data_IF_066411598914
#
_entry.id   IF_066411598914
#
_cell.length_a   1.000
_cell.length_b   1.000
_cell.length_c   1.000
_cell.angle_alpha   90.00
_cell.angle_beta   90.00
_cell.angle_gamma   90.00
#
_symmetry.space_group_name_H-M   'P 1'
#
loop_
_entity.id
_entity.type
_entity.pdbx_description
1 polymer ?
#
# COMPACT_ATOMS: atom_id res chain seq x y z
N UNK A 1 -3.03 -26.51 7.79
CA UNK A 1 -3.90 -26.02 8.06
C UNK A 1 -3.28 -24.41 9.11
N UNK A 2 -2.30 -24.37 9.34
CA UNK A 2 -2.13 -22.84 9.85
C UNK A 2 -1.86 -21.75 9.06
N UNK A 3 -1.58 -21.65 7.05
CA UNK A 3 -1.86 -20.76 6.62
C UNK A 3 -2.97 -20.24 6.26
N UNK A 4 -4.11 -20.81 6.72
CA UNK A 4 -5.57 -20.64 6.60
C UNK A 4 -5.80 -20.10 8.08
N UNK A 5 -5.24 -19.79 9.46
CA UNK A 5 -5.50 -19.22 10.38
C UNK A 5 -4.64 -17.74 10.60
N UNK A 6 -3.82 -18.26 9.87
CA UNK A 6 -2.45 -16.84 9.68
C UNK A 6 -3.55 -15.97 8.92
N UNK A 7 -3.69 -16.16 7.54
CA UNK A 7 -4.87 -15.45 6.63
C UNK A 7 -5.75 -14.50 7.50
N UNK A 8 -6.53 -15.46 8.03
CA UNK A 8 -8.11 -14.94 9.14
C UNK A 8 -7.32 -13.83 9.88
N UNK A 9 -6.36 -13.81 10.59
CA UNK A 9 -6.02 -12.79 11.59
C UNK A 9 -5.57 -11.88 11.06
N UNK A 10 -5.29 -11.87 9.79
CA UNK A 10 -4.50 -10.63 9.19
C UNK A 10 -5.86 -9.40 8.99
N UNK A 11 -6.71 -9.68 8.65
CA UNK A 11 -8.12 -8.63 8.22
C UNK A 11 -8.87 -8.94 9.62
N UNK A 12 -8.16 -9.02 11.10
CA UNK A 12 -8.60 -8.61 12.08
C UNK A 12 -7.96 -8.02 12.98
N UNK A 13 -7.01 -7.76 12.32
CA UNK A 13 -5.17 -7.12 13.18
C UNK A 13 -5.46 -5.67 13.28
N UNK A 14 -5.21 -4.98 14.62
CA UNK A 14 -4.88 -3.59 14.73
C UNK A 14 -4.34 -2.99 13.78
N UNK A 15 -3.72 -3.29 12.71
CA UNK A 15 -3.06 -2.89 11.70
C UNK A 15 -3.82 -2.29 10.64
N UNK A 16 -4.96 -3.33 10.68
CA UNK A 16 -5.87 -2.11 9.74
C UNK A 16 -6.34 -0.78 10.22
N UNK A 17 -6.85 -0.78 11.78
CA UNK A 17 -6.47 0.74 11.82
C UNK A 17 -5.85 1.66 11.61
N UNK A 18 -4.91 1.26 12.13
CA UNK A 18 -3.36 1.99 12.22
C UNK A 18 -3.37 2.62 10.67
N UNK A 19 -3.48 1.36 9.69
CA UNK A 19 -3.39 1.92 8.10
C UNK A 19 -4.18 3.30 7.40
N UNK A 20 -5.46 2.94 8.06
CA UNK A 20 -6.54 3.42 8.08
C UNK A 20 -6.40 5.07 8.63
N UNK A 21 -5.96 4.93 10.17
CA UNK A 21 -5.49 6.56 10.91
C UNK A 21 -4.91 7.41 10.00
N UNK A 22 -3.45 6.61 9.67
CA UNK A 22 -2.71 7.42 8.72
C UNK A 22 -3.15 8.07 7.21
N UNK A 23 -3.96 7.32 6.77
CA UNK A 23 -4.12 7.45 5.52
C UNK A 23 -5.47 8.84 5.69
N UNK A 24 -6.36 8.90 6.70
CA UNK A 24 -6.81 10.12 7.03
C UNK A 24 -6.46 11.29 7.71
N UNK A 25 -4.93 11.15 8.41
CA UNK A 25 -4.42 12.21 8.74
C UNK A 25 -3.54 12.39 7.47
N UNK A 26 -3.26 11.63 6.66
CA UNK A 26 -2.41 12.03 5.87
C UNK A 26 -3.38 13.03 4.31
N UNK A 27 -4.38 12.68 4.28
CA UNK A 27 -5.44 13.16 3.75
C UNK A 27 -6.15 14.30 4.47
N UNK A 28 -6.14 14.68 5.52
CA UNK A 28 -6.48 15.88 5.83
C UNK A 28 -5.39 16.74 5.87
N UNK A 29 -4.25 16.89 6.12
CA UNK A 29 -3.24 17.15 6.43
C UNK A 29 -2.48 17.99 4.73
N UNK A 30 -3.08 17.47 3.58
CA UNK A 30 -2.93 17.52 2.46
C UNK A 30 -4.15 18.86 1.87
N UNK A 31 -5.34 18.32 1.97
CA UNK A 31 -6.46 19.33 2.04
C UNK A 31 -6.30 20.10 2.71
N UNK A 32 -5.66 20.25 4.01
CA UNK A 32 -5.42 21.96 4.68
C UNK A 32 -4.38 22.36 3.58
N UNK A 33 -3.30 22.25 3.72
CA UNK A 33 -2.59 22.50 3.11
C UNK A 33 -2.33 23.20 1.60
N UNK A 34 -3.41 22.19 0.93
CA UNK A 34 -4.17 22.85 -0.68
C UNK A 34 -5.23 24.07 -0.35
N UNK A 35 -5.86 23.95 0.76
CA UNK A 35 -6.55 25.09 1.29
C UNK A 35 -6.31 26.24 1.50
N UNK A 36 -5.19 26.26 2.29
CA UNK A 36 -4.02 27.13 2.56
C UNK A 36 -3.33 27.57 1.38
N UNK A 37 -3.12 26.95 0.02
CA UNK A 37 -2.71 27.67 -1.10
C UNK A 37 -1.40 27.25 -0.88
N UNK A 38 -0.81 26.40 -0.33
CA UNK A 38 0.70 26.18 0.24
C UNK A 38 1.48 24.52 -0.95
N UNK A 39 0.34 24.40 -1.32
CA UNK A 39 0.46 23.45 -1.99
C UNK A 39 -0.23 23.21 -3.34
N UNK A 40 0.38 23.02 -4.76
CA UNK A 40 -0.12 23.01 -5.77
C UNK A 40 -1.00 21.44 -5.85
N UNK A 41 -2.22 21.72 -6.76
CA UNK A 41 -3.31 20.63 -7.18
C UNK A 41 -2.32 19.92 -7.42
N UNK A 42 -0.93 19.35 -7.36
CA UNK A 42 -0.70 18.30 -8.32
C UNK A 42 0.30 17.12 -7.11
N UNK A 43 -0.33 18.00 -6.18
CA UNK A 43 0.32 17.30 -4.90
C UNK A 43 -0.60 16.28 -4.37
N UNK A 44 -2.16 16.61 -4.97
CA UNK A 44 -3.63 16.00 -4.36
C UNK A 44 -3.86 14.91 -5.38
N UNK A 45 -3.58 15.18 -6.71
CA UNK A 45 -3.36 14.24 -7.43
C UNK A 45 -2.50 13.25 -7.40
N UNK A 46 -1.20 13.46 -6.88
CA UNK A 46 -0.24 12.80 -6.49
C UNK A 46 -0.27 11.89 -5.61
N UNK A 47 -1.17 12.12 -4.63
CA UNK A 47 -1.83 11.45 -3.20
C UNK A 47 -2.25 10.21 -3.88
N UNK A 48 -3.68 10.75 -4.69
CA UNK A 48 -4.63 10.07 -5.01
C UNK A 48 -4.32 8.77 -5.66
N UNK A 49 -3.10 9.11 -6.72
CA UNK A 49 -2.65 7.89 -7.65
C UNK A 49 -1.42 7.23 -6.89
N UNK A 50 -0.82 7.77 -5.64
CA UNK A 50 -0.21 7.13 -4.80
C UNK A 50 -1.06 5.66 -3.95
N UNK A 51 -2.09 6.32 -3.22
CA UNK A 51 -3.18 5.46 -2.85
C UNK A 51 -3.76 5.03 -3.36
N UNK A 52 -4.28 5.11 -4.47
CA UNK A 52 -4.89 4.11 -5.61
C UNK A 52 -4.14 3.06 -5.83
N UNK A 53 -2.79 3.26 -6.30
CA UNK A 53 -1.72 1.96 -6.34
C UNK A 53 -1.64 1.71 -5.08
N UNK A 54 -1.65 1.81 -3.74
CA UNK A 54 -1.53 1.44 -2.75
C UNK A 54 -2.69 0.20 -2.45
N UNK A 55 -3.74 0.65 -2.50
CA UNK A 55 -5.19 -0.17 -2.69
C UNK A 55 -5.01 -1.43 -3.68
N UNK A 56 -4.56 -1.26 -4.64
CA UNK A 56 -4.62 -2.63 -5.94
C UNK A 56 -3.23 -3.25 -5.51
N UNK A 57 -2.28 -2.17 -4.98
CA UNK A 57 -1.27 -3.93 -4.47
C UNK A 57 -1.77 -4.42 -3.24
N UNK A 58 -2.16 -4.14 -2.11
CA UNK A 58 -2.89 -5.04 -1.15
C UNK A 58 -4.19 -6.36 -1.60
N UNK A 59 -4.93 -5.25 -2.74
CA UNK A 59 -5.97 -6.43 -3.28
C UNK A 59 -4.64 -7.69 -4.05
N UNK A 60 -3.95 -7.30 -4.74
CA UNK A 60 -3.00 -8.40 -5.34
C UNK A 60 -2.48 -9.37 -4.24
N UNK A 61 -1.59 -8.79 -3.34
CA UNK A 61 -1.62 -9.68 -2.40
C UNK A 61 -2.30 -10.78 -1.45
N UNK A 62 -3.81 -10.02 -1.29
CA UNK A 62 -4.60 -11.02 -0.79
C UNK A 62 -4.74 -12.10 -1.75
N UNK A 63 -4.70 -11.78 -3.26
CA UNK A 63 -5.44 -12.67 -4.08
C UNK A 63 -4.03 -13.63 -4.20
N UNK A 64 -2.51 -13.46 -4.58
CA UNK A 64 -1.63 -13.97 -4.61
C UNK A 64 -1.68 -15.43 -3.22
N UNK A 65 -1.60 -14.81 -1.94
CA UNK A 65 -1.71 -15.56 -1.07
C UNK A 65 -2.86 -16.96 -1.20
N UNK A 66 -4.24 -16.29 -1.60
CA UNK A 66 -5.13 -17.10 -1.66
C UNK A 66 -4.80 -18.25 -3.09
N UNK A 67 -4.80 -17.68 -3.68
CA UNK A 67 -3.78 -19.06 -5.05
C UNK A 67 -2.87 -19.29 -4.25
N UNK A 68 -1.96 -19.17 -3.76
CA UNK A 68 -1.07 -19.81 -3.42
C UNK A 68 -1.73 -21.19 -2.29
N UNK A 69 -2.88 -20.63 -1.58
CA UNK A 69 -3.28 -22.09 -0.93
C UNK A 69 -4.23 -22.93 -1.72
N UNK A 70 -4.46 -22.72 -2.21
CA UNK A 70 -5.44 -23.10 -3.54
C UNK A 70 -4.22 -24.00 -4.29
N UNK A 71 -3.54 -23.64 -4.87
CA UNK A 71 -2.84 -23.78 -6.28
C UNK A 71 -1.64 -25.38 -5.67
N UNK A 72 -1.21 -24.43 -4.84
CA UNK A 72 0.32 -24.44 -4.03
C UNK A 72 1.35 -24.28 -5.24
N UNK A 73 1.02 -23.28 -6.39
CA UNK A 73 1.88 -22.43 -7.49
C UNK A 73 2.99 -21.83 -6.84
N UNK A 74 3.88 -21.86 -6.61
CA UNK A 74 4.74 -21.08 -6.15
C UNK A 74 5.20 -19.86 -7.43
N UNK A 75 5.29 -20.62 -8.90
CA UNK A 75 5.38 -19.24 -9.90
C UNK A 75 4.52 -18.81 -9.72
N UNK A 76 3.15 -18.88 -9.81
CA UNK A 76 2.30 -17.91 -10.06
C UNK A 76 1.96 -16.84 -8.44
N UNK A 77 2.84 -17.67 -6.99
CA UNK A 77 2.91 -16.30 -6.41
C UNK A 77 4.01 -15.53 -6.66
N UNK A 78 4.94 -15.79 -7.22
CA UNK A 78 6.17 -14.70 -7.33
C UNK A 78 5.96 -13.78 -8.97
N UNK A 79 4.96 -14.18 -9.71
CA UNK A 79 4.08 -13.52 -10.47
C UNK A 79 3.78 -12.24 -10.11
N UNK A 80 2.48 -12.68 -9.10
CA UNK A 80 1.68 -11.43 -8.64
C UNK A 80 3.32 -10.66 -7.15
N UNK A 81 4.16 -11.34 -6.81
CA UNK A 81 4.83 -10.54 -6.08
C UNK A 81 5.82 -9.16 -7.30
N UNK A 82 6.17 -9.70 -8.31
CA UNK A 82 6.65 -8.54 -9.06
C UNK A 82 5.28 -8.03 -9.53
N UNK A 83 4.46 -8.63 -10.00
CA UNK A 83 3.14 -7.27 -10.22
C UNK A 83 3.09 -6.87 -9.53
N UNK A 84 3.27 -6.70 -7.69
CA UNK A 84 2.91 -5.29 -6.96
C UNK A 84 3.65 -4.66 -6.67
N UNK A 85 4.90 -5.33 -7.06
CA UNK A 85 6.55 -4.11 -7.36
C UNK A 85 6.07 -2.87 -8.87
N UNK A 86 5.96 -3.61 -9.92
CA UNK A 86 5.04 -3.13 -10.51
C UNK A 86 4.34 -1.89 -10.69
N UNK A 87 2.82 -2.13 -9.23
CA UNK A 87 2.14 -1.24 -9.28
C UNK A 87 2.47 -0.13 -8.64
N UNK A 88 3.76 -0.64 -7.60
CA UNK A 88 4.43 0.74 -6.68
C UNK A 88 5.11 1.63 -7.72
N UNK A 89 5.94 0.73 -8.29
CA UNK A 89 6.80 1.41 -8.87
C UNK A 89 6.66 2.59 -10.11
N UNK A 90 5.55 1.87 -10.99
CA UNK A 90 5.08 2.74 -11.65
C UNK A 90 4.11 4.25 -11.71
N UNK A 91 3.28 4.24 -10.56
CA UNK A 91 3.09 6.20 -10.22
C UNK A 91 4.18 6.55 -9.89
N UNK A 92 4.91 6.14 -9.57
CA UNK A 92 6.57 7.01 -8.92
C UNK A 92 7.10 7.30 -10.40
N UNK A 93 7.58 5.80 -11.18
CA UNK A 93 8.15 6.63 -12.83
C UNK A 93 7.11 7.45 -13.77
N UNK A 94 5.53 7.85 -13.13
CA UNK A 94 4.78 8.50 -14.12
C UNK A 94 4.75 9.68 -13.38
N UNK A 95 4.99 10.18 -12.28
CA UNK A 95 4.81 11.75 -11.52
C UNK A 95 6.20 12.03 -11.94
N UNK A 96 7.44 11.07 -11.94
CA UNK A 96 8.99 11.49 -12.39
C UNK A 96 9.40 11.96 -13.49
N UNK A 97 8.83 11.11 -14.54
CA UNK A 97 8.94 11.78 -16.01
C UNK A 97 7.76 12.54 -16.52
N UNK A 98 6.69 12.88 -15.80
CA UNK A 98 6.04 13.75 -16.09
C UNK A 98 6.16 15.29 -15.49
N UNK A 99 7.45 15.48 -15.14
CA UNK A 99 8.10 16.95 -14.08
C UNK A 99 7.40 17.66 -13.44
N UNK A 100 6.76 16.81 -12.84
CA UNK A 100 5.50 17.43 -12.00
C UNK A 100 4.37 18.11 -12.33
N UNK A 101 4.25 17.92 -13.52
CA UNK A 101 2.50 18.64 -14.09
C UNK A 101 1.45 18.08 -13.95
N UNK A 102 1.24 16.96 -13.79
CA UNK A 102 -0.20 16.69 -13.33
C UNK A 102 -0.12 15.80 -11.59
N UNK A 103 1.27 14.95 -11.14
CA UNK A 103 1.26 14.57 -10.47
C UNK A 103 2.66 14.66 -9.85
N UNK A 104 3.00 15.32 -8.97
CA UNK A 104 3.71 15.30 -8.26
C UNK A 104 4.67 14.48 -7.34
N UNK A 105 5.58 13.98 -7.39
CA UNK A 105 6.18 12.66 -6.96
C UNK A 105 6.02 12.48 -5.85
N UNK A 106 6.08 13.59 -4.34
CA UNK A 106 6.14 14.16 -3.70
C UNK A 106 4.35 13.73 -2.97
N UNK A 107 3.68 14.18 -3.32
CA UNK A 107 2.38 13.21 -3.45
C UNK A 107 2.28 12.27 -3.50
N UNK A 108 2.91 11.60 -4.70
CA UNK A 108 2.70 10.12 -4.63
C UNK A 108 3.38 9.34 -3.64
N UNK A 109 4.53 9.92 -2.61
CA UNK A 109 5.65 9.28 -1.38
C UNK A 109 4.70 9.08 -0.28
N UNK A 110 3.49 10.53 -0.49
CA UNK A 110 2.89 10.49 0.82
C UNK A 110 1.65 9.41 0.69
N UNK A 111 1.00 9.06 -0.71
CA UNK A 111 0.28 8.22 -0.53
C UNK A 111 0.64 6.87 -0.42
N UNK A 112 2.11 6.49 -0.87
CA UNK A 112 2.34 5.34 -1.09
C UNK A 112 3.08 5.28 0.52
N UNK A 113 3.60 6.01 1.27
CA UNK A 113 4.39 5.75 2.85
C UNK A 113 3.15 4.61 3.81
N UNK A 114 2.11 4.05 4.12
CA UNK A 114 1.15 3.13 4.61
C UNK A 114 2.02 1.88 4.21
N UNK A 115 2.72 1.68 2.48
CA UNK A 115 3.46 0.59 2.46
C UNK A 115 4.37 0.11 3.83
N UNK A 116 5.38 0.93 4.29
CA UNK A 116 6.37 0.85 5.06
C UNK A 116 5.74 0.22 6.83
N UNK A 117 4.38 0.49 7.18
CA UNK A 117 3.58 0.22 8.16
C UNK A 117 2.99 -1.44 7.87
N UNK A 118 3.50 -1.86 6.78
CA UNK A 118 2.95 -3.24 6.05
C UNK A 118 4.21 -4.16 6.54
N UNK A 119 5.53 -3.96 6.94
CA UNK A 119 6.37 -4.56 7.12
C UNK A 119 6.34 -4.90 8.91
N UNK A 120 6.25 -3.90 9.65
CA UNK A 120 6.29 -3.75 10.67
C UNK A 120 5.02 -5.18 11.49
N UNK A 121 3.83 -4.86 10.58
CA UNK A 121 2.51 -5.53 10.72
C UNK A 121 2.82 -7.08 10.83
N UNK A 122 3.70 -7.92 9.38
CA UNK A 122 4.36 -8.48 9.97
C UNK A 122 5.31 -9.90 10.87
N UNK A 123 6.07 -8.53 11.55
CA UNK A 123 6.90 -9.33 12.43
C UNK A 123 5.97 -9.64 14.18
N UNK A 124 4.80 -9.15 14.06
CA UNK A 124 4.05 -9.67 14.95
C UNK A 124 3.30 -11.01 15.19
N UNK A 125 3.31 -11.49 14.20
CA UNK A 125 2.74 -13.05 13.55
C UNK A 125 3.72 -14.12 14.10
N UNK A 126 5.17 -13.53 13.50
CA UNK A 126 6.37 -14.61 14.14
C UNK A 126 6.37 -14.41 15.74
N UNK A 127 6.08 -13.40 16.27
CA UNK A 127 6.59 -13.59 17.46
C UNK A 127 5.17 -14.77 18.26
N UNK A 128 4.38 -14.56 17.54
CA UNK A 128 2.91 -15.12 18.48
C UNK A 128 3.11 -16.86 18.16
N UNK A 129 3.90 -17.56 17.55
CA UNK A 129 4.01 -18.59 17.23
C UNK A 129 5.41 -19.74 18.21
N UNK A 130 6.30 -18.68 18.92
CA UNK A 130 6.86 -19.12 19.62
C UNK A 130 6.66 -19.45 21.03
N UNK A 131 5.43 -19.23 21.43
CA UNK A 131 5.02 -19.88 22.97
C UNK A 131 3.61 -20.38 22.40
#
# INVERSE_FOLDING_TARGET
MELKSIYKNWVKSSTWFIIITMIFLTGITILLLFALKIINYNWLTGWILGFTSFLVGIFISKKSVKLLLENENHFLFYFFFLLRLGIYAAPLFIAFFNNNVIFDYKGVLIGLSPILLLLFTNQKILNITSY
#
